data_IF_391718414837
#
_entry.id   IF_391718414837
#
_cell.length_a   1.000
_cell.length_b   1.000
_cell.length_c   1.000
_cell.angle_alpha   90.00
_cell.angle_beta   90.00
_cell.angle_gamma   90.00
#
_symmetry.space_group_name_H-M   'P 1'
#
loop_
_entity.id
_entity.type
_entity.pdbx_description
1 polymer ?
#
# COMPACT_ATOMS: atom_id res chain seq x y z
N UNK A 1 -20.24 -28.30 12.65
CA UNK A 1 -19.65 -28.11 12.84
C UNK A 1 -19.07 -27.11 11.15
N UNK A 2 -19.07 -25.45 11.48
CA UNK A 2 -18.98 -24.79 9.97
C UNK A 2 -17.26 -24.34 10.64
N UNK A 3 -16.44 -24.86 9.23
CA UNK A 3 -14.89 -24.57 9.32
C UNK A 3 -15.60 -23.39 8.80
N UNK A 4 -14.25 -22.86 9.32
CA UNK A 4 -14.05 -21.09 9.27
C UNK A 4 -13.23 -20.77 7.48
N UNK A 5 -13.45 -19.84 6.43
CA UNK A 5 -12.96 -19.39 5.74
C UNK A 5 -11.53 -19.43 5.54
N UNK A 6 -11.11 -19.07 7.15
CA UNK A 6 -9.31 -19.01 7.35
C UNK A 6 -8.50 -20.26 6.94
N UNK A 7 -9.41 -21.61 6.72
CA UNK A 7 -8.59 -22.79 6.58
C UNK A 7 -8.34 -22.46 5.33
N UNK A 8 -9.21 -22.33 4.49
CA UNK A 8 -9.26 -21.98 2.68
C UNK A 8 -8.11 -21.48 2.54
N UNK A 9 -7.33 -20.65 3.14
CA UNK A 9 -6.55 -19.85 2.45
C UNK A 9 -5.04 -20.41 3.00
N UNK A 10 -5.14 -21.60 4.49
CA UNK A 10 -4.21 -21.83 4.73
C UNK A 10 -3.55 -23.80 3.81
N UNK A 11 -4.95 -24.08 3.62
CA UNK A 11 -5.33 -25.14 2.50
C UNK A 11 -4.49 -24.85 0.80
N UNK A 12 -5.16 -23.74 0.13
CA UNK A 12 -3.99 -23.03 -0.42
C UNK A 12 -2.26 -22.77 -0.49
N UNK A 13 -2.02 -22.42 1.09
CA UNK A 13 -0.48 -22.22 1.02
C UNK A 13 -0.29 -23.53 1.18
N UNK A 14 -0.52 -24.41 1.69
CA UNK A 14 -0.08 -25.68 1.78
C UNK A 14 -0.10 -26.34 0.39
N UNK A 15 -1.39 -26.20 -0.16
CA UNK A 15 -0.96 -26.79 -1.18
C UNK A 15 -0.18 -26.21 -2.72
N UNK A 16 0.63 -25.27 -2.64
CA UNK A 16 1.33 -24.62 -3.40
C UNK A 16 2.49 -24.93 -2.72
N UNK A 17 3.08 -25.06 -1.24
CA UNK A 17 4.33 -25.60 -0.73
C UNK A 17 4.11 -26.67 -1.36
N UNK A 18 2.99 -27.67 -1.25
CA UNK A 18 3.49 -29.17 -1.76
C UNK A 18 3.74 -29.09 -3.67
N UNK A 19 3.33 -28.15 -4.23
CA UNK A 19 3.80 -28.26 -5.66
C UNK A 19 5.48 -27.76 -5.79
N UNK A 20 5.58 -26.65 -4.97
CA UNK A 20 6.77 -26.34 -4.97
C UNK A 20 7.68 -27.57 -4.52
N UNK A 21 6.89 -28.69 -3.98
CA UNK A 21 8.55 -29.80 -2.85
C UNK A 21 7.92 -30.48 -3.81
N UNK A 22 7.02 -31.07 -4.78
CA UNK A 22 7.22 -32.14 -5.86
C UNK A 22 7.78 -31.68 -7.02
N UNK A 23 8.09 -30.71 -7.40
CA UNK A 23 8.89 -30.12 -8.41
C UNK A 23 10.46 -30.36 -8.48
N UNK A 24 10.89 -30.30 -7.21
CA UNK A 24 12.40 -30.66 -6.64
C UNK A 24 12.57 -32.51 -6.59
N UNK A 25 12.59 -33.26 -7.18
CA UNK A 25 12.42 -34.87 -7.30
C UNK A 25 13.86 -34.33 -8.39
N UNK A 26 14.94 -34.49 -7.23
CA UNK A 26 16.33 -35.23 -7.43
C UNK A 26 16.63 -36.79 -7.48
N UNK A 27 16.39 -36.61 -8.85
CA UNK A 27 16.65 -38.47 -9.38
C UNK A 27 18.12 -38.95 -9.00
N UNK A 28 18.99 -39.66 -8.78
CA UNK A 28 20.23 -40.06 -8.80
C UNK A 28 19.72 -41.50 -9.83
N UNK A 29 20.88 -41.28 -11.31
CA UNK A 29 20.41 -42.16 -12.02
C UNK A 29 21.72 -42.79 -11.61
N UNK A 30 21.26 -44.52 -11.24
CA UNK A 30 22.65 -45.20 -11.75
C UNK A 30 22.69 -46.26 -12.53
N UNK A 31 23.81 -45.33 -13.51
CA UNK A 31 24.05 -46.57 -15.06
C UNK A 31 24.43 -47.59 -14.31
N UNK A 32 23.82 -48.78 -14.95
CA UNK A 32 24.36 -49.78 -14.60
C UNK A 32 24.16 -50.83 -16.06
N UNK A 33 25.30 -50.67 -16.48
CA UNK A 33 25.92 -52.07 -17.64
C UNK A 33 26.70 -51.31 -18.78
N UNK A 34 27.76 -51.71 -18.24
CA UNK A 34 28.96 -52.69 -19.79
C UNK A 34 30.21 -52.27 -19.08
N UNK A 35 30.80 -53.66 -18.96
CA UNK A 35 32.37 -54.40 -18.32
C UNK A 35 33.42 -53.84 -18.76
N UNK A 36 33.94 -52.78 -18.57
CA UNK A 36 35.61 -52.46 -18.67
C UNK A 36 35.49 -51.46 -17.74
N UNK A 37 36.74 -52.02 -16.67
CA UNK A 37 36.77 -50.80 -15.66
C UNK A 37 37.71 -49.31 -16.37
N UNK A 38 36.61 -48.57 -16.15
CA UNK A 38 36.69 -47.27 -16.41
C UNK A 38 36.00 -46.30 -15.30
N UNK A 39 37.13 -45.52 -14.40
CA UNK A 39 36.27 -44.92 -13.34
C UNK A 39 35.14 -44.13 -13.50
N UNK A 40 34.31 -44.82 -12.99
CA UNK A 40 33.04 -43.96 -12.90
C UNK A 40 32.89 -42.56 -12.60
N UNK A 41 32.86 -41.74 -13.56
CA UNK A 41 31.74 -40.51 -13.44
C UNK A 41 31.10 -40.21 -12.69
N UNK A 42 30.89 -39.88 -11.66
CA UNK A 42 29.37 -39.59 -11.04
C UNK A 42 28.90 -38.37 -11.46
N UNK A 43 27.61 -38.15 -12.07
CA UNK A 43 26.87 -37.19 -12.78
C UNK A 43 26.11 -36.88 -12.17
N UNK A 44 25.23 -35.52 -11.76
CA UNK A 44 24.04 -35.33 -10.98
C UNK A 44 23.02 -34.39 -11.90
N UNK A 45 22.28 -34.74 -12.14
CA UNK A 45 21.40 -34.07 -13.23
C UNK A 45 19.64 -33.47 -12.12
N UNK A 46 19.85 -32.42 -12.62
CA UNK A 46 18.93 -31.28 -12.43
C UNK A 46 17.80 -30.99 -13.39
N UNK A 47 16.41 -31.20 -12.85
CA UNK A 47 15.62 -30.50 -13.89
C UNK A 47 14.89 -29.31 -12.60
N UNK A 48 15.08 -28.07 -13.97
CA UNK A 48 14.13 -27.19 -13.60
C UNK A 48 13.33 -26.57 -14.90
N UNK A 49 12.22 -26.80 -14.66
CA UNK A 49 11.12 -26.48 -16.16
C UNK A 49 11.46 -27.48 -16.37
N UNK A 50 11.48 -27.21 -18.19
CA UNK A 50 12.13 -27.90 -19.37
C UNK A 50 13.45 -28.20 -19.79
N UNK A 51 13.91 -27.77 -18.84
CA UNK A 51 16.11 -27.55 -18.93
C UNK A 51 16.41 -29.17 -18.36
N UNK A 52 17.15 -29.30 -18.72
CA UNK A 52 17.66 -30.91 -17.84
C UNK A 52 19.40 -30.63 -17.90
N UNK A 53 19.73 -30.08 -16.75
CA UNK A 53 21.24 -29.49 -16.31
C UNK A 53 21.85 -30.87 -16.02
N UNK A 54 22.97 -31.45 -16.12
CA UNK A 54 24.10 -32.47 -15.88
C UNK A 54 25.20 -32.27 -15.47
N UNK A 55 25.75 -32.12 -14.21
CA UNK A 55 26.99 -31.88 -14.04
C UNK A 55 27.83 -32.83 -13.71
N UNK A 56 28.78 -32.96 -13.89
CA UNK A 56 29.84 -33.50 -13.26
C UNK A 56 30.23 -33.92 -12.17
N UNK A 57 30.35 -34.69 -11.20
CA UNK A 57 30.67 -34.74 -9.94
C UNK A 57 32.39 -34.79 -10.25
N UNK A 58 32.96 -33.51 -9.60
CA UNK A 58 34.31 -33.86 -9.65
C UNK A 58 34.83 -34.62 -8.90
N UNK A 59 35.45 -35.90 -9.57
CA UNK A 59 36.03 -36.80 -8.54
C UNK A 59 37.60 -36.02 -7.85
N UNK A 60 38.32 -36.38 -6.82
CA UNK A 60 38.90 -35.24 -6.50
C UNK A 60 40.33 -35.56 -6.87
N UNK A 61 40.73 -33.92 -7.14
CA UNK A 61 42.61 -33.80 -7.34
C UNK A 61 43.17 -34.32 -6.09
N UNK A 62 43.86 -35.51 -7.09
CA UNK A 62 45.42 -36.28 -6.70
C UNK A 62 46.26 -35.30 -7.13
N UNK A 63 46.99 -34.18 -6.83
CA UNK A 63 48.11 -33.59 -6.59
C UNK A 63 48.53 -33.80 -5.44
N UNK A 64 50.21 -34.37 -5.55
CA UNK A 64 51.30 -34.36 -4.32
C UNK A 64 51.71 -32.85 -4.09
N UNK A 65 50.69 -31.57 -3.54
CA UNK A 65 51.40 -31.34 -2.28
C UNK A 65 51.34 -31.92 -1.43
N UNK A 66 52.53 -31.25 -0.74
CA UNK A 66 52.93 -31.99 0.69
C UNK A 66 52.29 -31.40 1.37
N UNK A 67 52.22 -33.21 2.22
CA UNK A 67 50.76 -32.63 2.97
C UNK A 67 50.59 -31.56 4.45
N UNK A 68 52.01 -31.66 4.77
CA UNK A 68 51.54 -30.13 6.14
C UNK A 68 51.55 -28.84 5.47
N UNK A 69 51.22 -28.59 4.09
CA UNK A 69 51.47 -27.37 3.60
C UNK A 69 49.69 -27.67 3.55
N UNK A 70 48.72 -28.90 3.29
CA UNK A 70 47.43 -28.47 3.13
C UNK A 70 46.86 -28.87 4.58
N UNK A 71 47.43 -29.59 5.42
CA UNK A 71 47.00 -29.37 6.60
C UNK A 71 46.66 -27.94 7.67
N UNK A 72 48.16 -27.30 7.13
CA UNK A 72 47.90 -25.53 7.46
C UNK A 72 47.17 -25.31 6.88
N UNK A 73 46.85 -24.98 5.66
CA UNK A 73 45.63 -24.57 4.87
C UNK A 73 44.24 -25.00 5.66
N UNK A 74 44.27 -26.55 5.62
CA UNK A 74 43.01 -26.63 5.87
C UNK A 74 42.60 -26.07 7.99
N UNK A 75 43.73 -26.00 8.46
CA UNK A 75 43.32 -25.25 10.09
C UNK A 75 43.22 -23.93 9.95
N UNK A 76 44.02 -23.18 9.04
CA UNK A 76 43.67 -21.97 8.79
C UNK A 76 42.37 -21.44 8.45
N UNK A 77 41.25 -22.44 7.27
CA UNK A 77 40.38 -22.26 7.16
C UNK A 77 39.42 -22.74 8.22
N UNK A 78 40.09 -23.50 9.25
CA UNK A 78 39.25 -24.02 10.13
C UNK A 78 39.31 -23.12 11.49
N UNK A 79 40.25 -22.04 11.73
CA UNK A 79 40.01 -21.41 12.47
C UNK A 79 39.67 -20.08 11.96
N UNK A 80 39.82 -19.76 10.62
CA UNK A 80 38.31 -18.47 10.11
C UNK A 80 37.34 -18.90 10.43
N UNK A 81 36.95 -19.84 9.80
CA UNK A 81 35.53 -20.11 10.00
C UNK A 81 35.04 -20.32 11.34
N UNK A 82 35.78 -20.88 12.20
CA UNK A 82 35.46 -21.16 13.46
C UNK A 82 35.32 -19.41 14.25
N UNK A 83 36.35 -18.42 14.06
CA UNK A 83 35.78 -17.12 14.00
C UNK A 83 34.74 -16.58 13.64
N UNK A 84 34.67 -16.66 12.67
CA UNK A 84 33.16 -16.35 11.99
C UNK A 84 31.50 -16.80 12.53
N UNK A 85 31.99 -18.21 12.65
CA UNK A 85 30.89 -19.12 13.41
C UNK A 85 30.59 -18.52 14.83
N UNK A 86 31.85 -17.98 16.03
CA UNK A 86 31.46 -18.17 16.81
C UNK A 86 31.79 -16.42 17.29
N UNK A 87 32.31 -15.63 16.74
CA UNK A 87 32.36 -14.12 16.85
C UNK A 87 32.03 -13.06 16.30
N UNK A 88 31.16 -13.73 14.67
CA UNK A 88 31.05 -13.11 13.80
C UNK A 88 29.46 -12.70 13.82
N UNK A 89 29.11 -14.04 13.30
CA UNK A 89 27.81 -14.34 13.57
C UNK A 89 26.80 -14.39 14.69
N UNK A 90 27.15 -14.56 16.23
CA UNK A 90 26.50 -13.96 17.27
C UNK A 90 26.29 -12.53 17.06
N UNK A 91 27.06 -12.34 16.89
CA UNK A 91 27.08 -10.39 16.61
C UNK A 91 26.42 -9.88 16.22
N UNK A 92 26.05 -10.16 14.86
CA UNK A 92 25.40 -9.96 13.83
C UNK A 92 24.08 -10.55 13.67
N UNK A 93 23.77 -11.58 14.17
CA UNK A 93 22.82 -12.19 14.21
C UNK A 93 21.56 -11.56 15.50
N UNK A 94 22.32 -11.46 16.57
CA UNK A 94 21.92 -10.74 17.39
C UNK A 94 21.26 -9.46 17.34
N UNK A 95 22.22 -8.09 16.66
CA UNK A 95 21.88 -7.47 16.01
C UNK A 95 20.42 -6.87 15.27
N UNK A 96 20.23 -8.32 14.32
CA UNK A 96 19.49 -8.48 13.23
C UNK A 96 18.22 -9.11 14.02
N UNK A 97 18.27 -9.97 14.71
CA UNK A 97 17.59 -10.43 15.73
C UNK A 97 16.40 -9.22 16.72
N UNK A 98 17.39 -8.39 17.14
CA UNK A 98 16.90 -7.32 17.89
C UNK A 98 16.24 -6.38 17.02
N UNK A 99 16.40 -6.02 15.50
CA UNK A 99 15.78 -5.54 15.25
C UNK A 99 14.43 -6.10 14.49
N UNK A 100 14.56 -7.08 13.91
CA UNK A 100 13.15 -8.03 13.65
C UNK A 100 12.21 -7.72 15.18
N UNK A 101 13.01 -8.09 16.14
CA UNK A 101 11.86 -8.61 17.15
C UNK A 101 11.16 -6.74 17.57
N UNK A 102 12.09 -5.56 17.83
CA UNK A 102 11.13 -4.61 17.29
C UNK A 102 10.43 -4.55 16.76
N UNK A 103 10.97 -4.45 15.46
CA UNK A 103 9.70 -4.44 14.14
C UNK A 103 8.38 -5.54 14.35
N UNK A 104 8.90 -6.42 14.90
CA UNK A 104 7.43 -7.60 15.15
C UNK A 104 6.70 -7.55 16.46
N UNK A 105 7.69 -6.47 17.61
CA UNK A 105 6.78 -6.06 18.55
C UNK A 105 6.07 -4.73 18.07
N UNK A 106 6.23 -3.84 17.69
CA UNK A 106 5.71 -2.62 16.86
C UNK A 106 4.64 -3.23 16.05
N UNK A 107 4.58 -4.15 15.32
CA UNK A 107 3.60 -4.66 14.29
C UNK A 107 2.65 -5.67 14.92
N UNK A 108 2.60 -6.07 15.99
CA UNK A 108 2.20 -7.01 16.84
C UNK A 108 1.47 -5.95 17.64
N UNK A 109 1.95 -5.27 18.48
CA UNK A 109 0.64 -3.64 19.11
C UNK A 109 0.31 -3.30 17.78
N UNK A 110 0.48 -2.59 17.14
CA UNK A 110 -0.13 -1.87 15.68
C UNK A 110 -1.56 -2.91 15.56
N UNK A 111 -1.38 -4.48 14.95
CA UNK A 111 -2.19 -5.54 15.28
C UNK A 111 -3.66 -5.66 15.94
N UNK A 112 -2.89 -5.73 17.22
CA UNK A 112 -3.22 -5.84 18.55
C UNK A 112 -4.44 -4.47 18.78
N UNK A 113 -3.66 -2.94 18.50
CA UNK A 113 -4.21 -1.84 18.65
C UNK A 113 -6.24 -1.87 17.77
N UNK A 114 -4.94 -2.24 16.21
CA UNK A 114 -6.39 -1.76 15.26
C UNK A 114 -7.39 -3.20 15.25
N UNK A 115 -7.22 -4.19 15.91
CA UNK A 115 -7.83 -5.69 16.18
C UNK A 115 -8.61 -5.17 17.61
N UNK A 116 -8.58 -4.43 18.59
CA UNK A 116 -9.30 -3.64 19.55
C UNK A 116 -10.29 -2.69 18.94
N UNK A 117 -9.95 -1.44 17.71
CA UNK A 117 -10.67 -0.93 17.35
C UNK A 117 -11.65 -1.01 16.53
N UNK A 118 -11.22 -2.18 15.70
CA UNK A 118 -12.48 -3.31 14.79
C UNK A 118 -13.65 -3.96 15.58
N UNK A 119 -13.36 -4.23 17.29
CA UNK A 119 -13.91 -4.74 18.26
C UNK A 119 -15.04 -3.63 18.52
N UNK A 120 -14.30 -2.33 18.95
CA UNK A 120 -15.00 -1.45 19.59
C UNK A 120 -16.49 -0.95 18.18
N UNK A 121 -16.16 -0.69 16.93
CA UNK A 121 -16.71 -0.55 15.65
C UNK A 121 -17.60 -1.89 15.95
N UNK A 122 -17.64 -2.52 15.26
CA UNK A 122 -18.64 -3.93 15.73
C UNK A 122 -19.13 -3.90 16.60
N UNK A 123 -19.17 -3.80 17.94
CA UNK A 123 -20.12 -3.32 18.94
C UNK A 123 -20.84 -2.48 18.74
N UNK A 124 -20.24 -1.40 18.79
CA UNK A 124 -21.20 0.34 18.34
C UNK A 124 -22.01 -0.19 16.96
N UNK A 125 -21.77 -0.62 15.74
CA UNK A 125 -22.38 -1.47 15.40
C UNK A 125 -23.61 -2.33 14.97
N UNK A 126 -23.18 -3.27 16.41
CA UNK A 126 -24.44 -4.27 16.84
C UNK A 126 -25.03 -3.44 17.63
N UNK A 127 -25.03 -1.91 18.54
CA UNK A 127 -25.43 -1.38 19.47
C UNK A 127 -26.84 -0.44 18.20
N UNK A 128 -26.44 -0.08 17.39
CA UNK A 128 -27.24 0.62 16.25
C UNK A 128 -28.07 -0.12 15.48
N UNK A 129 -27.66 -1.59 14.79
CA UNK A 129 -28.87 -2.65 14.70
C UNK A 129 -29.73 -2.96 15.56
N UNK A 130 -29.56 -2.72 17.09
CA UNK A 130 -30.66 -3.47 17.81
C UNK A 130 -31.52 -1.97 18.06
N UNK A 131 -31.33 -1.05 18.08
CA UNK A 131 -31.96 -0.30 18.36
C UNK A 131 -33.44 0.34 17.70
N UNK A 132 -33.46 -0.75 16.33
CA UNK A 132 -34.30 0.02 15.73
C UNK A 132 -35.62 -0.05 15.76
N UNK A 133 -36.05 0.05 16.89
CA UNK A 133 -37.84 0.20 17.33
C UNK A 133 -38.43 1.64 17.14
N UNK A 134 -37.62 2.78 16.72
CA UNK A 134 -38.23 3.89 16.27
C UNK A 134 -38.20 3.99 15.04
N UNK A 135 -39.55 4.76 14.94
CA UNK A 135 -39.78 5.61 13.85
C UNK A 135 -38.98 5.25 12.22
N UNK A 136 -39.33 5.14 10.81
CA UNK A 136 -39.22 5.22 9.16
C UNK A 136 -38.47 6.31 9.70
N UNK A 137 -38.18 7.38 9.86
CA UNK A 137 -36.69 7.96 9.99
C UNK A 137 -35.56 7.92 10.48
N UNK A 138 -36.16 7.08 11.58
CA UNK A 138 -35.06 6.73 12.29
C UNK A 138 -34.49 5.01 11.35
N UNK A 139 -34.74 4.81 10.58
CA UNK A 139 -34.32 3.17 9.72
C UNK A 139 -33.49 4.21 9.29
N UNK A 140 -33.66 5.26 8.41
CA UNK A 140 -33.03 5.52 7.29
C UNK A 140 -31.24 6.10 7.80
N UNK A 141 -31.71 6.95 9.13
CA UNK A 141 -30.78 7.60 9.71
C UNK A 141 -29.88 5.95 9.81
N UNK A 142 -30.68 4.53 10.36
CA UNK A 142 -29.93 4.19 11.22
C UNK A 142 -28.97 3.28 9.52
N UNK A 143 -29.61 3.18 8.22
CA UNK A 143 -28.92 2.14 7.16
C UNK A 143 -27.73 3.17 6.67
N UNK A 144 -27.81 4.00 6.97
CA UNK A 144 -26.95 5.47 6.32
C UNK A 144 -25.65 5.12 7.18
N UNK A 145 -25.98 4.96 8.96
CA UNK A 145 -24.71 4.94 9.63
C UNK A 145 -24.16 3.62 9.55
N UNK A 146 -25.54 2.73 9.33
CA UNK A 146 -25.07 1.20 9.05
C UNK A 146 -23.97 1.22 8.39
N UNK A 147 -24.64 1.46 6.83
CA UNK A 147 -23.28 1.90 5.57
C UNK A 147 -22.28 2.61 5.57
N UNK A 148 -21.73 3.60 6.62
CA UNK A 148 -20.97 4.00 6.68
C UNK A 148 -19.95 3.22 7.72
N UNK A 149 -20.60 2.41 8.34
CA UNK A 149 -19.99 1.46 9.35
C UNK A 149 -19.15 0.39 8.73
N UNK A 150 -20.12 0.04 7.66
CA UNK A 150 -19.57 -1.26 6.74
C UNK A 150 -18.45 -1.36 6.13
N UNK A 151 -18.74 0.33 5.47
CA UNK A 151 -17.53 1.08 4.87
C UNK A 151 -16.31 1.60 5.45
N UNK A 152 -16.29 1.84 6.70
CA UNK A 152 -15.23 2.26 7.14
C UNK A 152 -14.60 1.00 7.87
N UNK A 153 -14.83 -0.07 7.84
CA UNK A 153 -14.66 -1.39 8.43
C UNK A 153 -13.68 -1.95 6.84
N UNK A 154 -14.72 -2.03 6.22
CA UNK A 154 -13.59 -2.37 4.76
C UNK A 154 -11.99 -1.35 4.48
N UNK A 155 -12.59 -0.49 4.95
CA UNK A 155 -11.22 0.09 4.45
C UNK A 155 -10.07 0.28 6.00
N UNK A 156 -10.58 0.14 6.93
CA UNK A 156 -9.49 -0.29 8.14
C UNK A 156 -9.24 -2.15 7.56
N UNK A 157 -9.39 -2.86 6.85
CA UNK A 157 -9.34 -4.06 6.79
C UNK A 157 -8.39 -3.97 5.60
N UNK A 158 -8.37 -3.10 4.54
CA UNK A 158 -7.93 -3.33 3.55
C UNK A 158 -6.24 -2.52 3.95
N UNK A 159 -6.83 -1.31 4.38
CA UNK A 159 -4.93 -0.87 5.19
C UNK A 159 -4.36 -1.74 6.08
N UNK A 160 -4.92 -2.07 6.76
CA UNK A 160 -4.27 -2.94 7.63
C UNK A 160 -3.49 -4.41 6.93
N UNK A 161 -4.14 -4.89 5.39
CA UNK A 161 -3.39 -6.34 5.11
C UNK A 161 -2.34 -5.26 4.03
N UNK A 162 -3.09 -4.13 3.34
CA UNK A 162 -1.60 -3.49 2.88
C UNK A 162 -2.03 -3.93 1.45
N UNK A 163 -3.31 -4.23 0.75
CA UNK A 163 -3.92 -4.85 -0.30
C UNK A 163 -4.57 -4.11 -1.44
N UNK A 164 -4.49 -2.81 -0.58
CA UNK A 164 -5.46 -1.23 -1.85
C UNK A 164 -4.40 -0.63 -1.89
N UNK A 165 -4.27 0.37 -2.79
CA UNK A 165 -3.76 1.49 -2.49
C UNK A 165 -4.06 2.37 -2.13
N UNK A 166 -3.34 4.08 -1.56
CA UNK A 166 -3.45 4.82 -0.89
C UNK A 166 -4.44 5.71 -1.83
N UNK A 167 -4.67 5.57 -3.11
CA UNK A 167 -5.90 6.50 -3.82
C UNK A 167 -7.25 5.80 -3.89
N UNK A 168 -7.08 4.26 -3.66
CA UNK A 168 -8.49 3.43 -4.20
C UNK A 168 -9.06 3.75 -2.08
N UNK A 169 -7.85 3.84 -1.39
CA UNK A 169 -8.36 3.83 -0.06
C UNK A 169 -9.11 5.17 0.52
N UNK A 170 -8.35 6.49 -0.30
CA UNK A 170 -8.77 7.72 -0.11
C UNK A 170 -10.35 7.53 -0.65
N UNK A 171 -10.45 7.30 -2.34
CA UNK A 171 -12.29 6.81 -2.71
C UNK A 171 -13.01 6.45 -2.06
N UNK A 172 -12.64 5.47 -1.24
CA UNK A 172 -13.74 5.00 -0.44
C UNK A 172 -13.76 5.81 0.97
N UNK A 173 -12.71 6.31 1.62
CA UNK A 173 -13.30 7.09 2.45
C UNK A 173 -13.94 8.18 2.55
N UNK A 174 -13.52 8.87 0.87
CA UNK A 174 -14.65 9.85 0.68
C UNK A 174 -16.20 9.82 0.18
N UNK A 175 -16.70 8.57 0.41
CA UNK A 175 -17.84 7.80 0.57
C UNK A 175 -18.94 7.65 1.87
N UNK A 176 -17.77 7.74 2.91
CA UNK A 176 -17.80 7.47 4.31
C UNK A 176 -18.58 8.82 4.95
N UNK A 177 -19.80 8.73 5.08
CA UNK A 177 -20.66 9.94 6.12
C UNK A 177 -19.75 10.07 7.49
N UNK A 178 -18.96 11.09 7.48
CA UNK A 178 -18.07 10.58 9.03
C UNK A 178 -19.35 11.42 10.01
N UNK A 179 -20.01 12.42 9.69
CA UNK A 179 -21.10 13.07 10.38
C UNK A 179 -22.13 12.06 11.59
N UNK A 180 -22.37 10.79 10.73
CA UNK A 180 -22.99 9.62 11.10
C UNK A 180 -22.61 8.75 12.18
N UNK A 181 -21.14 8.72 11.79
CA UNK A 181 -20.29 7.85 13.04
C UNK A 181 -20.34 8.12 13.85
N UNK A 182 -20.28 7.40 15.42
CA UNK A 182 -20.20 7.42 16.65
C UNK A 182 -18.58 7.99 16.66
N UNK A 183 -18.21 8.26 17.99
CA UNK A 183 -17.01 9.01 18.60
C UNK A 183 -15.79 7.50 18.17
N UNK A 184 -15.83 6.30 18.24
CA UNK A 184 -14.96 5.45 18.07
C UNK A 184 -14.61 5.49 16.89
N UNK A 185 -15.78 5.45 15.57
CA UNK A 185 -15.95 5.47 14.25
C UNK A 185 -15.30 6.66 13.77
N UNK A 186 -15.50 7.72 13.88
CA UNK A 186 -15.09 8.72 13.72
C UNK A 186 -13.63 9.37 14.20
N UNK A 187 -13.21 8.88 15.74
CA UNK A 187 -11.39 8.64 15.57
C UNK A 187 -10.63 8.02 14.72
N UNK A 188 -11.43 6.39 14.28
CA UNK A 188 -10.79 5.88 13.31
C UNK A 188 -10.69 6.46 11.88
N UNK A 189 -11.62 6.94 11.60
CA UNK A 189 -12.00 7.76 10.37
C UNK A 189 -11.06 8.79 10.20
N UNK A 190 -10.73 9.46 11.11
CA UNK A 190 -9.80 10.74 11.18
C UNK A 190 -8.51 10.08 11.15
N UNK A 191 -8.41 9.17 12.34
CA UNK A 191 -7.04 8.54 11.55
C UNK A 191 -6.45 8.05 10.43
N UNK A 192 -7.52 7.48 10.11
CA UNK A 192 -7.20 7.23 8.63
C UNK A 192 -7.00 7.97 7.28
N UNK A 193 -7.79 9.41 7.50
CA UNK A 193 -7.13 10.24 6.73
C UNK A 193 -6.19 10.61 6.97
N UNK A 194 -5.73 11.16 8.11
CA UNK A 194 -4.10 12.02 8.61
C UNK A 194 -3.11 11.04 7.96
N UNK A 195 -3.54 10.08 7.72
CA UNK A 195 -2.57 9.00 7.12
C UNK A 195 -2.55 9.12 6.10
N UNK A 196 -3.61 8.89 5.19
CA UNK A 196 -3.89 8.45 3.37
C UNK A 196 -3.69 9.91 3.00
N UNK A 197 -4.54 11.02 3.23
CA UNK A 197 -4.80 11.84 2.53
C UNK A 197 -3.80 12.90 1.81
N UNK A 198 -2.61 13.43 2.99
CA UNK A 198 -1.41 13.75 2.71
C UNK A 198 -1.25 13.62 1.41
N UNK A 199 -1.02 12.09 1.42
CA UNK A 199 -0.25 11.35 -0.25
C UNK A 199 -0.69 11.45 -1.22
N UNK A 200 -2.26 10.94 -1.17
CA UNK A 200 -3.10 11.60 -2.11
C UNK A 200 -3.32 12.64 -2.96
N UNK A 201 -3.36 13.42 -2.08
CA UNK A 201 -3.67 14.89 -2.53
C UNK A 201 -1.64 15.62 -3.17
N UNK A 202 -0.64 15.22 -2.60
CA UNK A 202 -0.02 15.40 -3.47
C UNK A 202 0.53 15.01 -4.75
N UNK A 203 0.15 13.77 -4.68
CA UNK A 203 -0.07 12.96 -5.86
C UNK A 203 -0.70 13.40 -7.32
N UNK A 204 -2.32 13.61 -6.67
CA UNK A 204 -3.37 13.72 -7.51
C UNK A 204 -2.72 15.43 -7.86
N UNK A 205 -2.79 16.50 -6.92
CA UNK A 205 -1.92 17.73 -7.10
C UNK A 205 -1.46 17.91 -8.27
N UNK A 206 0.00 17.17 -8.16
CA UNK A 206 1.42 17.15 -9.07
C UNK A 206 1.01 16.72 -10.24
N UNK A 207 -0.23 15.45 -10.57
CA UNK A 207 -0.77 15.13 -11.78
C UNK A 207 -1.57 15.82 -12.56
N UNK A 208 -2.89 16.99 -11.58
CA UNK A 208 -3.57 17.88 -11.78
C UNK A 208 -2.58 19.12 -13.03
N UNK A 209 -1.64 19.44 -12.22
CA UNK A 209 -0.53 20.61 -12.94
C UNK A 209 -0.05 20.09 -13.75
N UNK A 210 0.32 18.62 -14.14
CA UNK A 210 1.18 18.05 -15.17
C UNK A 210 -0.77 18.35 -16.77
N UNK A 211 -1.44 17.82 -16.15
CA UNK A 211 -2.88 17.92 -16.92
C UNK A 211 -3.18 19.01 -17.50
N UNK A 212 -3.05 20.18 -16.38
CA UNK A 212 -3.41 21.24 -17.16
C UNK A 212 -2.71 22.10 -17.76
N UNK A 213 -1.13 21.94 -17.38
CA UNK A 213 0.02 22.48 -18.56
C UNK A 213 0.03 22.05 -20.47
N UNK A 214 -0.59 20.84 -20.21
CA UNK A 214 -0.87 20.34 -21.55
C UNK A 214 -2.59 20.11 -21.82
N UNK A 215 -3.37 21.21 -20.94
CA UNK A 215 -4.39 21.61 -21.91
C UNK A 215 -5.32 20.07 -21.77
N UNK A 216 -5.46 18.83 -20.51
CA UNK A 216 -6.23 17.89 -20.61
C UNK A 216 -7.14 18.54 -18.85
N UNK A 217 -7.57 19.05 -19.17
CA UNK A 217 -8.48 20.00 -18.03
C UNK A 217 -9.45 19.05 -17.75
N UNK A 218 -10.20 18.29 -18.31
CA UNK A 218 -11.08 17.40 -17.72
C UNK A 218 -10.64 16.40 -16.36
N UNK A 219 -9.28 15.67 -16.77
CA UNK A 219 -8.35 15.28 -15.88
C UNK A 219 -7.88 15.68 -14.94
N UNK A 220 -7.98 16.90 -15.02
CA UNK A 220 -7.27 17.67 -13.89
C UNK A 220 -8.19 18.69 -13.33
N UNK A 221 -9.64 18.85 -13.38
CA UNK A 221 -10.97 19.02 -12.62
C UNK A 221 -11.00 17.85 -11.97
N UNK A 222 -10.82 16.77 -12.84
CA UNK A 222 -11.06 15.04 -11.63
C UNK A 222 -10.69 15.20 -10.14
N UNK A 223 -9.31 14.94 -11.20
CA UNK A 223 -8.25 14.86 -9.54
C UNK A 223 -8.25 15.95 -8.70
N UNK A 224 -8.56 17.27 -9.00
CA UNK A 224 -8.19 18.50 -8.12
C UNK A 224 -10.31 18.57 -7.43
N UNK A 225 -10.97 17.98 -7.80
CA UNK A 225 -12.59 17.73 -6.88
C UNK A 225 -11.79 17.00 -6.15
N UNK A 226 -11.00 15.66 -6.36
CA UNK A 226 -10.71 14.82 -4.96
C UNK A 226 -10.22 15.47 -4.36
N UNK A 227 -8.68 16.27 -4.51
CA UNK A 227 -8.00 16.88 -3.56
C UNK A 227 -8.41 18.02 -2.76
N UNK A 228 -9.72 18.72 -3.31
CA UNK A 228 -10.55 19.69 -2.27
C UNK A 228 -11.51 19.07 -1.68
N UNK A 229 -12.21 17.98 -2.08
CA UNK A 229 -12.77 17.45 -1.08
C UNK A 229 -12.44 16.44 0.29
N UNK A 230 -10.68 16.14 -0.23
CA UNK A 230 -10.16 15.47 1.19
C UNK A 230 -9.80 16.41 2.06
N UNK A 231 -8.70 17.83 1.13
CA UNK A 231 -8.39 18.82 2.17
C UNK A 231 -8.54 19.91 0.71
N UNK A 232 -9.99 20.80 1.58
CA UNK A 232 -10.24 22.08 0.94
C UNK A 232 -9.10 23.07 1.11
N UNK A 233 -8.49 23.28 2.13
CA UNK A 233 -7.11 24.16 2.65
C UNK A 233 -5.87 23.68 1.88
N UNK A 234 -5.72 22.60 1.09
CA UNK A 234 -4.14 22.10 0.38
C UNK A 234 -3.51 22.98 -0.15
N UNK A 235 -2.24 23.35 0.09
CA UNK A 235 -1.36 24.66 -0.41
C UNK A 235 -2.02 25.77 0.18
N UNK A 236 -2.90 26.05 0.81
CA UNK A 236 -3.37 27.48 0.90
C UNK A 236 -4.30 27.86 0.55
N UNK A 237 -5.12 27.01 -0.69
CA UNK A 237 -5.98 26.95 -1.49
C UNK A 237 -5.27 27.16 -2.82
N UNK A 238 -4.14 26.62 -3.01
CA UNK A 238 -3.81 26.56 -4.44
C UNK A 238 -4.38 25.07 -5.06
N UNK A 239 -4.68 24.12 -4.53
CA UNK A 239 -5.22 23.27 -5.32
C UNK A 239 -6.74 23.66 -5.91
N UNK A 240 -7.50 24.23 -5.00
CA UNK A 240 -8.97 24.53 -5.65
C UNK A 240 -8.72 25.98 -6.13
N UNK A 241 -7.33 26.84 -6.55
CA UNK A 241 -7.26 27.62 -7.68
C UNK A 241 -7.57 27.60 -8.74
N UNK A 242 -6.30 25.92 -8.94
CA UNK A 242 -6.01 25.51 -10.14
C UNK A 242 -7.69 24.99 -10.62
N UNK A 243 -8.22 24.36 -9.96
CA UNK A 243 -9.61 23.60 -10.28
C UNK A 243 -10.64 25.09 -10.63
N UNK A 244 -10.30 26.10 -10.08
CA UNK A 244 -11.30 27.13 -10.67
C UNK A 244 -10.52 27.29 -12.13
N UNK A 245 -9.13 27.53 -12.19
CA UNK A 245 -8.63 28.04 -13.63
C UNK A 245 -8.86 26.78 -14.67
N UNK A 246 -8.87 25.90 -13.89
CA UNK A 246 -9.50 24.32 -15.14
C UNK A 246 -11.09 24.69 -15.43
N UNK A 247 -11.88 24.77 -14.40
CA UNK A 247 -13.24 25.02 -15.14
C UNK A 247 -13.35 26.42 -16.14
N UNK A 248 -12.54 27.33 -16.19
CA UNK A 248 -12.32 28.73 -16.61
C UNK A 248 -12.00 28.08 -18.39
N UNK A 249 -10.88 27.06 -18.37
CA UNK A 249 -10.22 26.43 -19.58
C UNK A 249 -11.42 25.98 -20.02
N UNK A 250 -12.21 24.96 -19.50
CA UNK A 250 -13.14 24.51 -19.97
C UNK A 250 -14.54 25.26 -20.53
N UNK A 251 -14.50 26.96 -20.41
CA UNK A 251 -15.80 27.36 -19.93
C UNK A 251 -17.08 27.18 -19.63
N UNK A 252 -16.32 26.84 -17.92
CA UNK A 252 -17.81 26.32 -16.67
C UNK A 252 -17.54 27.61 -15.91
N UNK A 253 -17.56 28.66 -16.50
CA UNK A 253 -17.46 30.14 -16.09
C UNK A 253 -18.28 30.03 -14.83
N UNK A 254 -19.55 29.47 -14.79
CA UNK A 254 -20.45 29.80 -13.14
C UNK A 254 -19.52 28.59 -12.08
N UNK A 255 -18.68 27.87 -12.62
CA UNK A 255 -18.40 27.23 -11.59
C UNK A 255 -17.24 27.52 -10.85
N UNK A 256 -16.27 27.95 -11.92
CA UNK A 256 -14.61 28.87 -11.96
C UNK A 256 -15.14 29.78 -10.65
N UNK A 257 -16.55 31.03 -10.90
CA UNK A 257 -16.54 31.90 -10.54
C UNK A 257 -16.72 31.77 -8.86
N UNK A 258 -17.63 30.50 -8.74
CA UNK A 258 -17.93 30.03 -6.83
C UNK A 258 -16.77 29.77 -6.42
N UNK A 259 -15.66 28.89 -7.68
CA UNK A 259 -14.72 28.61 -6.39
C UNK A 259 -13.78 29.44 -6.63
N UNK A 260 -13.43 31.05 -7.17
CA UNK A 260 -12.41 31.95 -6.88
C UNK A 260 -13.23 32.64 -5.45
N UNK A 261 -14.83 32.57 -5.39
CA UNK A 261 -15.22 33.60 -4.36
C UNK A 261 -14.86 32.70 -2.99
N UNK A 262 -15.32 31.81 -2.79
CA UNK A 262 -14.87 30.67 -1.96
C UNK A 262 -13.07 30.59 -1.36
N UNK A 263 -12.45 30.90 -2.40
CA UNK A 263 -10.76 31.10 -2.39
C UNK A 263 -10.96 32.21 -1.09
N UNK A 264 -11.43 33.35 -2.01
CA UNK A 264 -11.26 35.11 -1.37
C UNK A 264 -11.65 34.92 0.02
N UNK A 265 -12.66 34.16 0.57
CA UNK A 265 -13.78 34.34 1.71
C UNK A 265 -12.73 33.03 3.00
N UNK A 266 -12.41 32.14 2.23
CA UNK A 266 -11.65 31.07 3.20
C UNK A 266 -10.14 30.96 3.10
N UNK A 267 -9.81 32.00 2.45
CA UNK A 267 -8.19 31.74 2.30
C UNK A 267 -7.75 33.34 2.18
N UNK A 268 -8.19 34.29 3.06
CA UNK A 268 -8.26 35.16 2.75
C UNK A 268 -6.66 35.67 3.12
N UNK A 269 -5.74 36.42 2.58
CA UNK A 269 -4.41 37.01 2.97
C UNK A 269 -3.20 35.84 2.33
N UNK A 270 -4.18 35.12 1.70
CA UNK A 270 -3.11 34.26 0.63
C UNK A 270 -2.60 34.75 -0.55
N UNK A 271 -1.57 33.70 -0.84
CA UNK A 271 -1.40 34.15 -2.33
C UNK A 271 -2.59 33.55 -3.40
N UNK A 272 -3.35 32.11 -3.38
CA UNK A 272 -4.82 31.76 -4.04
C UNK A 272 -5.79 32.91 -4.18
N UNK A 273 -6.16 33.49 -2.96
CA UNK A 273 -7.04 34.35 -2.42
C UNK A 273 -6.71 35.64 -4.11
N UNK A 274 -5.15 36.29 -3.83
CA UNK A 274 -5.00 37.52 -4.77
C UNK A 274 -5.32 37.17 -6.11
N UNK A 275 -4.82 35.66 -6.37
CA UNK A 275 -4.84 35.34 -7.59
C UNK A 275 -6.21 35.41 -8.37
N UNK A 276 -7.28 34.71 -7.20
CA UNK A 276 -8.55 34.39 -7.86
C UNK A 276 -9.76 35.94 -7.85
N UNK A 277 -8.88 36.86 -7.00
CA UNK A 277 -9.23 37.93 -6.88
C UNK A 277 -8.83 39.11 -8.56
N UNK A 278 -7.68 38.51 -9.13
CA UNK A 278 -7.67 39.21 -10.17
C UNK A 278 -7.97 38.71 -11.03
N UNK A 279 -8.14 37.27 -11.09
CA UNK A 279 -8.97 36.94 -12.22
C UNK A 279 -10.57 37.06 -12.44
N UNK A 280 -11.12 37.35 -11.17
CA UNK A 280 -12.68 37.92 -11.16
C UNK A 280 -12.30 38.81 -11.77
N UNK A 281 -11.93 40.25 -11.35
CA UNK A 281 -11.66 41.44 -11.98
C UNK A 281 -11.28 41.43 -13.66
N UNK A 282 -10.57 40.73 -13.95
CA UNK A 282 -10.35 40.40 -15.40
C UNK A 282 -11.31 39.87 -16.04
N UNK A 283 -12.35 39.37 -15.63
CA UNK A 283 -13.69 38.88 -16.07
C UNK A 283 -14.59 39.77 -16.46
N UNK A 284 -15.07 40.38 -15.19
CA UNK A 284 -16.26 41.47 -15.26
C UNK A 284 -15.66 42.97 -15.94
N UNK A 285 -14.05 42.96 -16.17
CA UNK A 285 -13.60 44.13 -17.08
C UNK A 285 -14.11 43.45 -18.52
N UNK A 286 -14.11 42.00 -18.83
CA UNK A 286 -13.98 41.85 -20.25
C UNK A 286 -15.37 41.69 -20.45
N UNK A 287 -16.42 41.65 -19.60
CA UNK A 287 -17.78 41.69 -19.61
C UNK A 287 -18.91 42.70 -19.48
N UNK A 288 -17.83 44.06 -19.39
CA UNK A 288 -18.13 45.58 -19.15
C UNK A 288 -17.82 45.63 -20.55
N UNK A 289 -16.91 45.22 -20.92
CA UNK A 289 -16.68 45.75 -22.68
C UNK A 289 -17.45 45.30 -24.40
N UNK A 290 -17.22 43.73 -23.64
CA UNK A 290 -18.94 43.29 -24.20
C UNK A 290 -19.69 44.04 -24.73
N UNK A 291 -20.61 44.78 -23.62
CA UNK A 291 -21.76 45.46 -23.63
C UNK A 291 -21.67 46.26 -23.83
N UNK A 292 -20.57 47.28 -23.73
CA UNK A 292 -20.67 48.60 -24.68
C UNK A 292 -20.13 48.81 -25.85
N UNK A 293 -19.97 47.81 -26.81
CA UNK A 293 -19.51 47.46 -28.39
C UNK A 293 -21.57 46.90 -28.85
#
# INVERSE_FOLDING_TARGET
>A
HKLDKTDDITMRYMHELNQVRKSRNVRLVDDKDTGKKKKRRQTVTYNIGNETIIQPVASGLKDNVGLHTMINIAIGVAVGVAVMAFLVMPAVSASRQSKVNKQTVKFSDQIATQKSQISALKKELETYRTDTKAAEEQKQTAEVTKSSYESLMTVVSHYSTGDMSNSALAEELLKINAGTLGTSGKEEYDSLTEKIYPKVCESLYATSQKNYQVANYDTAVTNLEQVVQMDEGYQDGEAMLLLAQSYEKQGEQDKANAYYQKIIEEHEGTQAATDAQESLDTQNAQKSKKHNN
#
